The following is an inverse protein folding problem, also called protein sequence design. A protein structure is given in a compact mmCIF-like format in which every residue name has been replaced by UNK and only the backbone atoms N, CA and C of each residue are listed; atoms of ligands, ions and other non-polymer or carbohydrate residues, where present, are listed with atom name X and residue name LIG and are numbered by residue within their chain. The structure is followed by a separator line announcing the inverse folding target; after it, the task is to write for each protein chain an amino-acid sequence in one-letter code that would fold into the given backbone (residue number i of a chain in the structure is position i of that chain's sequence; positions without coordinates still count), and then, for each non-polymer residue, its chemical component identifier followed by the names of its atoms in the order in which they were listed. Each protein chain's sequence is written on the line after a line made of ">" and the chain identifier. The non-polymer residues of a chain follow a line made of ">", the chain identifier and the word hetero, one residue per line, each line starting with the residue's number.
data_IF_145458404666
#
_entry.id   IF_145458404666
#
_cell.length_a   1.000
_cell.length_b   1.000
_cell.length_c   1.000
_cell.angle_alpha   90.00
_cell.angle_beta   90.00
_cell.angle_gamma   90.00
#
_symmetry.space_group_name_H-M   'P 1'
#
loop_
_entity.id
_entity.type
_entity.pdbx_description
1 polymer ?
#
# COMPACT_ATOMS: atom_id res chain seq x y z
N UNK A 1 17.56 30.93 -59.72
CA UNK A 1 16.50 29.47 -59.35
C UNK A 1 15.68 30.30 -58.31
N UNK A 2 14.06 30.47 -58.92
CA UNK A 2 14.02 31.52 -57.92
C UNK A 2 12.83 31.11 -57.07
N UNK A 3 12.20 32.07 -56.04
CA UNK A 3 11.08 31.53 -55.14
C UNK A 3 10.01 31.80 -55.30
N UNK A 4 9.31 30.83 -54.70
CA UNK A 4 7.70 30.92 -54.59
C UNK A 4 7.24 31.18 -53.10
N UNK A 5 6.95 32.02 -52.76
CA UNK A 5 6.58 31.95 -51.31
C UNK A 5 5.10 32.51 -51.48
N UNK A 6 4.28 31.70 -50.41
CA UNK A 6 3.25 31.91 -49.65
C UNK A 6 1.68 32.48 -50.60
N UNK A 7 0.39 31.65 -50.75
CA UNK A 7 -0.61 31.75 -50.00
C UNK A 7 -1.29 30.78 -50.12
N UNK A 8 -1.53 30.09 -49.03
CA UNK A 8 -2.68 30.27 -47.95
C UNK A 8 -2.54 29.67 -46.82
N UNK A 9 -2.63 31.43 -45.96
CA UNK A 9 -2.80 31.20 -44.73
C UNK A 9 -4.31 31.07 -44.11
N UNK A 10 -4.33 30.23 -43.29
CA UNK A 10 -5.25 30.91 -42.07
C UNK A 10 -7.10 30.58 -42.45
N UNK A 11 -7.64 29.42 -41.40
CA UNK A 11 -8.10 29.42 -40.20
C UNK A 11 -8.91 28.23 -40.49
N UNK A 12 -8.02 26.93 -39.52
CA UNK A 12 -8.72 27.34 -37.76
C UNK A 12 -7.04 27.06 -37.15
N UNK A 13 -6.61 27.49 -36.64
CA UNK A 13 -5.83 27.86 -35.64
C UNK A 13 -6.72 27.00 -34.26
N UNK A 14 -6.27 26.10 -33.44
CA UNK A 14 -6.39 26.20 -31.90
C UNK A 14 -7.54 25.46 -31.61
N UNK A 15 -6.99 23.55 -31.62
CA UNK A 15 -7.78 22.18 -31.21
C UNK A 15 -7.03 20.99 -31.45
N UNK A 16 -5.86 20.62 -31.32
CA UNK A 16 -5.45 20.13 -29.55
C UNK A 16 -4.08 20.16 -29.67
N UNK A 17 -2.99 20.57 -28.81
CA UNK A 17 -2.08 20.62 -28.03
C UNK A 17 -2.40 18.97 -27.40
N UNK A 18 -1.56 18.17 -27.68
CA UNK A 18 -1.39 17.03 -26.64
C UNK A 18 0.00 16.25 -26.95
N UNK A 19 1.06 16.39 -26.68
CA UNK A 19 2.24 16.17 -26.59
C UNK A 19 1.71 14.28 -26.83
N UNK A 20 1.96 13.64 -27.68
CA UNK A 20 2.14 11.88 -27.52
C UNK A 20 3.35 11.47 -26.43
N UNK A 21 2.94 11.46 -25.04
CA UNK A 21 3.42 11.19 -24.08
C UNK A 21 3.78 9.22 -24.74
N UNK A 22 5.04 8.93 -25.32
CA UNK A 22 5.29 7.58 -24.93
C UNK A 22 5.08 6.96 -23.91
N UNK A 23 3.66 6.50 -23.11
CA UNK A 23 3.39 6.23 -22.11
C UNK A 23 4.35 4.53 -22.43
N UNK A 24 5.07 4.13 -21.57
CA UNK A 24 5.44 2.90 -21.87
C UNK A 24 5.01 1.90 -21.16
N UNK A 25 5.10 0.29 -22.05
CA UNK A 25 4.67 -0.37 -21.86
C UNK A 25 4.95 -0.71 -20.08
N UNK A 26 3.57 -1.53 -19.29
CA UNK A 26 3.60 -2.02 -18.03
C UNK A 26 4.03 -3.24 -17.99
N UNK A 27 5.06 -3.81 -17.31
CA UNK A 27 5.05 -5.36 -17.20
C UNK A 27 4.46 -5.84 -15.62
N UNK A 28 3.24 -5.84 -16.14
CA UNK A 28 2.17 -6.51 -14.85
C UNK A 28 2.81 -8.37 -14.62
N UNK A 29 2.86 -8.52 -13.38
CA UNK A 29 2.93 -10.02 -13.04
C UNK A 29 1.65 -10.89 -12.91
N UNK A 30 1.55 -11.85 -13.31
CA UNK A 30 0.14 -12.34 -13.27
C UNK A 30 1.14 -14.26 -12.47
N UNK A 31 -0.37 -14.43 -11.95
CA UNK A 31 0.30 -15.55 -10.86
C UNK A 31 -0.98 -15.97 -11.21
N UNK A 32 -1.03 -17.45 -11.44
CA UNK A 32 -1.92 -18.23 -11.98
C UNK A 32 -1.93 -19.31 -10.61
N UNK A 33 -2.58 -19.70 -10.15
CA UNK A 33 -3.33 -21.14 -8.81
C UNK A 33 -4.24 -22.06 -9.84
N UNK A 34 -3.42 -22.80 -10.12
CA UNK A 34 -4.69 -23.65 -10.66
C UNK A 34 -5.02 -24.77 -9.24
N UNK A 35 -5.89 -24.98 -9.08
CA UNK A 35 -6.65 -25.65 -7.63
C UNK A 35 -5.62 -27.29 -7.80
N UNK A 36 -5.93 -27.18 -6.18
CA UNK A 36 -5.32 -29.41 -5.72
C UNK A 36 -6.63 -29.82 -5.73
N UNK A 37 -8.04 -29.75 -6.71
CA UNK A 37 -9.00 -30.65 -6.75
C UNK A 37 -8.64 -31.36 -7.95
N UNK A 38 -8.81 -32.73 -7.94
CA UNK A 38 -8.84 -34.36 -8.89
C UNK A 38 -8.84 -33.63 -10.31
N UNK A 39 -7.95 -34.30 -11.02
CA UNK A 39 -7.25 -33.61 -12.64
C UNK A 39 -8.08 -32.20 -12.56
N UNK A 40 -6.98 -31.12 -11.76
CA UNK A 40 -7.80 -29.71 -12.24
C UNK A 40 -6.53 -29.06 -13.06
N UNK A 41 -5.49 -29.10 -13.37
CA UNK A 41 -4.60 -29.16 -13.88
C UNK A 41 -4.88 -29.21 -16.01
N UNK A 42 -4.30 -28.75 -16.86
CA UNK A 42 -4.36 -29.01 -18.24
C UNK A 42 -3.09 -28.60 -19.19
N UNK A 43 -3.13 -29.49 -20.55
CA UNK A 43 -1.98 -29.70 -20.99
C UNK A 43 -2.33 -29.19 -21.90
N UNK A 44 -3.20 -27.66 -21.87
CA UNK A 44 -3.93 -26.97 -22.87
C UNK A 44 -3.69 -25.65 -22.93
N UNK A 45 -3.89 -24.06 -23.55
CA UNK A 45 -3.29 -23.36 -23.69
C UNK A 45 -4.66 -22.67 -22.53
N UNK A 46 -3.67 -21.98 -21.35
CA UNK A 46 -4.72 -20.72 -21.15
C UNK A 46 -4.24 -19.65 -21.45
N UNK A 47 -5.70 -18.33 -21.59
CA UNK A 47 -5.54 -17.39 -22.08
C UNK A 47 -6.00 -16.02 -20.91
N UNK A 48 -5.68 -15.09 -20.82
CA UNK A 48 -6.45 -13.75 -20.53
C UNK A 48 -6.23 -12.87 -21.03
N UNK A 49 -7.30 -11.37 -20.80
CA UNK A 49 -7.08 -10.50 -21.41
C UNK A 49 -8.25 -9.61 -19.49
N UNK A 50 -7.09 -8.77 -19.57
CA UNK A 50 -7.17 -7.65 -18.78
C UNK A 50 -7.88 -6.07 -19.07
N UNK A 51 -8.68 -6.23 -18.22
CA UNK A 51 -9.85 -4.89 -18.18
C UNK A 51 -9.26 -3.92 -16.85
N UNK A 52 -9.00 -2.45 -17.21
CA UNK A 52 -9.23 -1.50 -16.04
C UNK A 52 -9.53 -0.40 -16.31
N UNK A 53 -9.65 0.53 -16.06
CA UNK A 53 -10.36 1.67 -16.09
C UNK A 53 -9.76 2.45 -17.34
N UNK A 54 -8.89 2.68 -17.78
CA UNK A 54 -8.58 3.22 -18.72
C UNK A 54 -7.88 2.48 -20.09
N UNK A 55 -7.89 1.21 -20.37
CA UNK A 55 -7.50 0.60 -21.45
C UNK A 55 -7.79 -1.11 -21.13
N UNK A 56 -7.79 -1.70 -22.05
CA UNK A 56 -8.38 -3.00 -22.52
C UNK A 56 -6.31 -4.04 -22.75
N UNK A 57 -6.01 -5.19 -22.21
CA UNK A 57 -5.15 -5.70 -22.89
C UNK A 57 -5.62 -6.46 -24.21
N UNK A 58 -4.45 -6.93 -24.81
CA UNK A 58 -4.68 -8.03 -25.87
C UNK A 58 -4.41 -9.37 -24.84
N UNK A 59 -5.20 -10.28 -25.74
CA UNK A 59 -4.75 -11.66 -25.24
C UNK A 59 -3.45 -11.86 -24.67
N UNK A 60 -3.23 -12.33 -23.43
CA UNK A 60 -1.87 -13.10 -23.06
C UNK A 60 -2.16 -14.70 -23.20
N UNK A 61 -1.33 -15.44 -23.70
CA UNK A 61 -1.71 -16.64 -23.47
C UNK A 61 -0.03 -17.54 -22.88
N UNK A 62 -0.96 -18.04 -21.94
CA UNK A 62 -0.15 -19.14 -21.00
C UNK A 62 -0.01 -19.97 -21.78
N UNK A 63 0.99 -20.06 -23.02
CA UNK A 63 1.30 -21.49 -23.39
C UNK A 63 2.24 -22.70 -22.56
N UNK A 64 1.86 -23.92 -22.42
CA UNK A 64 2.71 -24.45 -21.96
C UNK A 64 3.31 -25.20 -23.12
N UNK A 65 4.24 -25.86 -22.77
CA UNK A 65 5.54 -26.13 -23.70
C UNK A 65 6.28 -27.50 -23.51
N UNK A 66 6.47 -28.35 -24.37
CA UNK A 66 7.04 -29.98 -24.46
C UNK A 66 8.31 -29.68 -22.57
N UNK A 67 9.16 -28.99 -22.27
CA UNK A 67 10.35 -28.82 -21.53
C UNK A 67 9.72 -27.83 -20.33
N UNK A 68 8.63 -26.90 -20.44
CA UNK A 68 8.22 -25.95 -19.33
C UNK A 68 6.24 -26.12 -19.26
N UNK A 69 6.39 -27.30 -18.71
CA UNK A 69 4.44 -27.90 -17.80
C UNK A 69 4.32 -26.76 -17.32
N UNK A 70 3.24 -25.78 -17.51
CA UNK A 70 2.13 -24.58 -16.78
C UNK A 70 1.11 -25.48 -16.43
N UNK A 71 0.25 -24.40 -15.64
CA UNK A 71 -1.11 -24.77 -15.08
C UNK A 71 -1.02 -26.20 -14.81
N UNK A 72 0.15 -27.03 -13.65
CA UNK A 72 -0.45 -28.37 -13.21
C UNK A 72 -1.34 -28.23 -12.10
N UNK A 73 -1.84 -29.33 -11.56
CA UNK A 73 -2.62 -29.77 -10.59
C UNK A 73 -1.52 -29.26 -9.22
N UNK A 74 -2.46 -28.28 -9.01
CA UNK A 74 -1.46 -28.11 -7.22
C UNK A 74 -0.54 -26.38 -7.55
N UNK A 75 -0.46 -26.32 -8.57
CA UNK A 75 0.52 -25.49 -9.05
C UNK A 75 -0.06 -23.81 -9.54
N UNK A 76 1.08 -22.74 -8.69
CA UNK A 76 1.00 -21.82 -8.85
C UNK A 76 2.16 -21.42 -9.95
N UNK A 77 1.73 -20.61 -11.31
CA UNK A 77 2.71 -20.41 -11.88
C UNK A 77 2.41 -18.63 -12.22
N UNK A 78 3.81 -18.11 -12.64
CA UNK A 78 4.12 -16.78 -12.54
C UNK A 78 4.69 -16.23 -13.59
N UNK A 79 3.97 -15.35 -14.85
CA UNK A 79 4.14 -14.90 -16.03
C UNK A 79 4.53 -13.14 -15.88
N UNK A 80 4.94 -12.96 -16.68
CA UNK A 80 5.08 -11.39 -16.90
C UNK A 80 4.51 -10.70 -18.50
N UNK A 81 3.65 -9.70 -18.17
CA UNK A 81 3.05 -9.40 -19.32
C UNK A 81 2.72 -7.81 -19.78
N UNK A 82 3.75 -7.60 -20.62
CA UNK A 82 4.27 -6.21 -20.86
C UNK A 82 2.78 -5.62 -22.20
N UNK A 83 2.21 -4.78 -21.20
CA UNK A 83 1.21 -3.91 -22.33
C UNK A 83 0.91 -2.25 -21.63
N UNK A 84 0.38 -1.85 -22.45
CA UNK A 84 -0.29 -0.39 -21.77
C UNK A 84 -0.88 -0.18 -20.67
N UNK A 85 -0.62 0.82 -19.88
CA UNK A 85 -1.12 1.41 -18.67
C UNK A 85 -2.52 0.58 -18.58
N UNK A 86 -2.87 -0.16 -17.95
CA UNK A 86 -4.45 -0.34 -17.81
C UNK A 86 -5.43 0.82 -17.35
N UNK A 87 -5.07 1.22 -16.34
CA UNK A 87 -5.67 2.10 -15.16
C UNK A 87 -5.83 0.87 -13.82
N UNK A 88 -6.51 1.32 -13.21
CA UNK A 88 -7.34 0.40 -12.14
C UNK A 88 -8.11 -0.85 -12.62
N UNK A 89 -7.73 -1.99 -12.43
CA UNK A 89 -8.34 -3.40 -12.96
C UNK A 89 -9.93 -3.34 -12.75
N UNK A 90 -10.30 -3.57 -13.25
CA UNK A 90 -12.31 -4.12 -13.02
C UNK A 90 -12.09 -5.07 -13.15
N UNK A 91 -11.77 -5.95 -14.43
CA UNK A 91 -12.10 -7.61 -14.61
C UNK A 91 -11.02 -7.84 -15.13
N UNK A 92 -11.66 -9.96 -15.30
CA UNK A 92 -10.33 -10.13 -16.48
C UNK A 92 -11.53 -10.87 -17.02
N UNK A 93 -11.30 -11.59 -18.69
CA UNK A 93 -11.70 -12.47 -19.19
C UNK A 93 -10.50 -14.12 -19.32
N UNK A 94 -10.85 -14.94 -18.65
CA UNK A 94 -10.26 -16.06 -18.47
C UNK A 94 -10.66 -17.26 -19.47
N UNK A 95 -9.66 -17.85 -20.40
CA UNK A 95 -10.23 -18.68 -21.39
C UNK A 95 -9.36 -20.04 -21.39
N UNK A 96 -9.54 -20.90 -22.13
CA UNK A 96 -9.20 -22.17 -22.72
C UNK A 96 -9.08 -22.26 -23.62
N UNK A 97 -7.59 -22.77 -24.30
CA UNK A 97 -7.74 -23.05 -25.68
C UNK A 97 -6.40 -24.05 -26.36
N UNK A 98 -6.96 -25.13 -27.31
CA UNK A 98 -6.46 -26.35 -27.75
C UNK A 98 -5.68 -26.14 -28.29
N UNK A 99 -4.19 -26.59 -28.24
CA UNK A 99 -3.10 -26.63 -28.60
C UNK A 99 -3.24 -27.26 -30.07
N UNK A 100 -2.54 -26.37 -31.06
CA UNK A 100 -2.79 -26.78 -32.69
C UNK A 100 -1.97 -28.39 -32.45
N UNK A 101 -0.85 -28.34 -32.02
CA UNK A 101 0.18 -29.53 -31.85
C UNK A 101 -0.03 -30.95 -30.69
N UNK A 102 -1.39 -30.74 -29.97
CA UNK A 102 -1.87 -32.03 -29.54
C UNK A 102 -3.68 -31.89 -29.29
N UNK A 103 -3.97 -32.38 -30.20
CA UNK A 103 -5.36 -32.32 -30.53
C UNK A 103 -6.25 -33.39 -29.05
N UNK A 104 -7.34 -32.29 -28.77
CA UNK A 104 -8.64 -33.51 -28.15
C UNK A 104 -9.26 -34.81 -28.77
N UNK A 105 -8.62 -34.75 -30.18
CA UNK A 105 -9.33 -35.79 -30.32
C UNK A 105 -8.93 -37.02 -30.12
N UNK A 106 -8.02 -37.07 -29.43
CA UNK A 106 -6.42 -38.29 -28.96
C UNK A 106 -6.58 -38.27 -27.51
N UNK A 107 -7.05 -37.20 -26.66
CA UNK A 107 -7.11 -37.50 -25.20
C UNK A 107 -8.50 -37.30 -24.86
N UNK A 108 -8.51 -37.50 -23.76
CA UNK A 108 -10.12 -37.51 -23.24
C UNK A 108 -10.17 -36.37 -22.51
N UNK A 109 -11.91 -36.13 -22.38
CA UNK A 109 -12.53 -34.87 -21.82
C UNK A 109 -12.26 -34.24 -20.66
N UNK A 110 -11.61 -34.97 -20.26
CA UNK A 110 -10.95 -34.45 -18.76
C UNK A 110 -9.77 -33.20 -19.13
N UNK A 111 -9.03 -33.32 -20.31
CA UNK A 111 -8.30 -32.40 -20.69
C UNK A 111 -8.87 -31.22 -21.78
N UNK A 112 -10.17 -30.86 -21.86
CA UNK A 112 -11.07 -29.96 -21.90
C UNK A 112 -11.59 -28.86 -21.02
N UNK A 113 -10.91 -29.07 -19.27
CA UNK A 113 -11.62 -28.21 -18.47
C UNK A 113 -10.07 -27.70 -17.79
N UNK A 114 -9.94 -26.93 -17.18
CA UNK A 114 -8.95 -26.50 -16.18
C UNK A 114 -9.50 -25.47 -14.96
N UNK A 115 -9.34 -26.09 -13.99
CA UNK A 115 -9.68 -25.48 -12.53
C UNK A 115 -8.74 -24.72 -12.49
N UNK A 116 -9.20 -22.90 -12.02
CA UNK A 116 -8.19 -22.22 -11.59
C UNK A 116 -8.60 -21.99 -10.10
N UNK A 117 -7.70 -22.14 -9.29
CA UNK A 117 -8.09 -21.22 -7.97
C UNK A 117 -8.46 -20.11 -7.87
N UNK A 118 -7.23 -18.90 -8.17
CA UNK A 118 -7.20 -17.67 -7.92
C UNK A 118 -6.32 -16.89 -9.11
N UNK A 119 -6.68 -16.43 -9.42
CA UNK A 119 -5.70 -15.31 -10.64
C UNK A 119 -5.02 -13.94 -9.62
N UNK A 120 -4.00 -13.80 -9.62
CA UNK A 120 -3.19 -12.89 -8.57
C UNK A 120 -2.60 -11.97 -10.23
N UNK A 121 -2.99 -10.23 -9.99
CA UNK A 121 -2.06 -9.51 -10.65
C UNK A 121 -1.94 -8.17 -9.70
N UNK A 122 -0.77 -8.37 -10.28
CA UNK A 122 0.58 -7.24 -9.41
C UNK A 122 0.70 -6.08 -10.72
N UNK A 123 0.16 -4.70 -10.32
CA UNK A 123 0.84 -3.76 -11.08
C UNK A 123 2.03 -2.84 -10.45
N UNK A 124 2.97 -3.19 -11.09
CA UNK A 124 4.26 -2.38 -10.35
C UNK A 124 4.33 -1.42 -10.29
N UNK A 125 3.56 -0.18 -11.24
CA UNK A 125 3.52 1.04 -11.31
C UNK A 125 2.91 1.92 -9.94
N UNK A 126 1.79 1.09 -9.44
CA UNK A 126 1.24 1.44 -8.16
C UNK A 126 1.08 0.44 -6.89
N UNK A 127 2.29 -0.25 -7.46
CA UNK A 127 2.04 -1.49 -6.10
C UNK A 127 1.06 -2.48 -5.76
N UNK A 128 -0.17 -2.05 -6.94
CA UNK A 128 -1.37 -2.98 -6.52
C UNK A 128 -1.17 -3.81 -7.04
N UNK A 129 -1.85 -4.98 -5.67
CA UNK A 129 -2.27 -6.28 -5.87
C UNK A 129 -3.99 -6.69 -6.34
N UNK A 130 -4.09 -7.33 -7.57
CA UNK A 130 -5.58 -7.59 -7.47
C UNK A 130 -5.85 -8.75 -7.54
N UNK A 131 -7.10 -9.44 -6.74
CA UNK A 131 -6.77 -10.97 -6.57
C UNK A 131 -8.12 -11.06 -6.87
N UNK A 132 -8.07 -11.99 -7.81
CA UNK A 132 -9.56 -12.82 -8.74
C UNK A 132 -9.82 -14.24 -8.47
N UNK A 133 -10.49 -14.45 -6.87
CA UNK A 133 -10.92 -15.80 -6.67
C UNK A 133 -11.71 -16.56 -7.81
N UNK A 134 -11.15 -17.34 -8.58
CA UNK A 134 -11.74 -17.98 -9.56
C UNK A 134 -12.69 -19.41 -9.34
N UNK A 135 -12.13 -19.93 -9.03
CA UNK A 135 -12.63 -21.52 -7.95
C UNK A 135 -13.59 -21.89 -8.90
N UNK A 136 -13.56 -22.03 -10.21
CA UNK A 136 -13.86 -22.50 -11.36
C UNK A 136 -13.47 -23.18 -12.51
N UNK A 137 -13.60 -24.30 -12.86
CA UNK A 137 -13.76 -25.13 -14.10
C UNK A 137 -13.73 -23.98 -15.29
N UNK A 138 -12.37 -23.99 -16.19
CA UNK A 138 -12.86 -23.10 -17.37
C UNK A 138 -12.57 -23.87 -18.48
N UNK A 139 -13.66 -24.12 -19.21
CA UNK A 139 -13.80 -25.09 -20.31
C UNK A 139 -13.58 -23.94 -21.72
N UNK A 140 -12.49 -25.25 -22.54
CA UNK A 140 -11.91 -25.11 -24.26
C UNK A 140 -12.98 -24.87 -24.71
N UNK A 141 -14.47 -25.16 -24.73
CA UNK A 141 -15.74 -24.51 -25.65
C UNK A 141 -16.23 -23.15 -24.92
N UNK A 142 -15.81 -22.35 -23.82
CA UNK A 142 -16.05 -21.31 -23.81
C UNK A 142 -15.50 -20.12 -24.30
N UNK A 143 -15.91 -19.39 -25.17
CA UNK A 143 -15.51 -18.36 -25.46
C UNK A 143 -14.58 -17.46 -24.76
N UNK A 144 -14.24 -17.55 -23.14
CA UNK A 144 -14.17 -17.03 -22.36
C UNK A 144 -15.04 -16.47 -21.59
N UNK A 145 -14.83 -17.00 -19.67
CA UNK A 145 -15.37 -16.58 -19.05
C UNK A 145 -14.97 -15.28 -18.44
N UNK A 146 -16.19 -14.23 -17.68
CA UNK A 146 -15.65 -12.90 -17.11
C UNK A 146 -15.83 -13.29 -15.67
N UNK A 147 -14.75 -12.51 -14.98
CA UNK A 147 -14.63 -12.34 -13.81
C UNK A 147 -14.57 -11.00 -13.47
N UNK A 148 -15.35 -9.93 -12.87
CA UNK A 148 -15.36 -8.65 -12.23
C UNK A 148 -14.76 -8.87 -11.06
N UNK A 149 -13.70 -7.85 -11.02
CA UNK A 149 -12.75 -7.37 -9.62
C UNK A 149 -14.08 -6.99 -8.79
N UNK A 150 -14.58 -8.46 -7.94
CA UNK A 150 -14.80 -6.99 -6.64
C UNK A 150 -13.45 -7.24 -5.68
N UNK A 151 -13.75 -5.93 -4.97
CA UNK A 151 -13.18 -5.47 -3.91
C UNK A 151 -13.20 -6.38 -2.70
N UNK A 152 -13.06 -7.18 -2.65
CA UNK A 152 -12.86 -8.23 -1.39
C UNK A 152 -12.07 -7.74 -0.94
N UNK A 153 -13.17 -6.64 0.15
CA UNK A 153 -12.52 -5.79 1.83
C UNK A 153 -12.18 -7.56 2.13
N UNK A 154 -11.54 -8.45 2.21
CA UNK A 154 -10.99 -9.25 3.13
C UNK A 154 -10.16 -8.23 3.89
N UNK A 155 -11.01 -8.48 5.19
CA UNK A 155 -10.17 -7.71 6.05
C UNK A 155 -8.95 -7.00 5.99
N UNK A 156 -8.65 -5.45 5.89
CA UNK A 156 -7.88 -4.68 6.94
C UNK A 156 -6.69 -5.70 7.56
N UNK A 157 -6.94 -6.61 8.37
CA UNK A 157 -6.42 -7.22 9.51
C UNK A 157 -4.79 -7.84 8.92
N UNK A 158 -4.93 -8.46 7.41
CA UNK A 158 -4.21 -9.09 6.71
C UNK A 158 -3.03 -8.03 5.69
N UNK A 159 -3.22 -7.01 5.86
CA UNK A 159 -2.47 -6.32 5.32
C UNK A 159 -1.82 -5.19 6.47
N UNK A 160 -2.05 -5.64 7.74
CA UNK A 160 -1.12 -5.25 8.96
C UNK A 160 0.05 -6.45 9.24
N UNK A 161 0.36 -7.29 8.86
CA UNK A 161 0.83 -8.63 9.23
C UNK A 161 2.34 -8.48 8.13
N UNK A 162 1.90 -7.77 7.04
CA UNK A 162 3.90 -6.94 6.89
C UNK A 162 3.87 -5.56 6.84
N UNK A 163 3.85 -4.86 7.85
CA UNK A 163 4.49 -3.62 8.37
C UNK A 163 5.07 -4.53 9.27
N UNK A 164 6.72 -3.25 9.22
CA UNK A 164 7.96 -3.78 9.84
C UNK A 164 7.58 -3.38 11.27
N UNK A 165 8.14 -3.93 12.40
CA UNK A 165 8.11 -3.15 13.80
C UNK A 165 9.52 -2.03 13.36
N UNK A 166 9.11 -0.52 13.92
CA UNK A 166 9.59 0.29 13.89
C UNK A 166 9.95 0.83 15.04
N UNK A 167 11.34 1.55 15.04
CA UNK A 167 11.73 1.56 17.22
C UNK A 167 11.40 2.93 16.65
N UNK A 168 10.97 3.60 17.22
CA UNK A 168 10.41 5.51 17.36
C UNK A 168 11.03 6.02 18.62
N UNK A 169 12.04 6.61 18.44
CA UNK A 169 12.77 7.30 19.90
C UNK A 169 12.30 8.64 20.06
N UNK A 170 11.64 8.83 21.07
CA UNK A 170 11.07 10.10 21.82
C UNK A 170 11.75 10.61 22.97
N UNK A 171 12.11 11.84 22.36
CA UNK A 171 12.75 13.10 23.29
C UNK A 171 11.92 13.66 23.84
N UNK A 172 11.39 13.98 24.70
CA UNK A 172 10.82 15.22 25.44
C UNK A 172 11.43 16.00 25.81
N UNK A 173 11.20 17.05 25.55
CA UNK A 173 11.64 18.23 26.47
C UNK A 173 10.78 19.20 27.44
N UNK A 174 10.81 19.57 29.11
CA UNK A 174 10.54 20.07 30.09
C UNK A 174 10.86 21.47 29.72
N UNK A 175 10.34 22.11 29.65
CA UNK A 175 10.49 23.98 30.17
C UNK A 175 11.51 23.97 31.42
N UNK A 176 12.27 24.97 31.11
CA UNK A 176 12.66 25.56 32.08
C UNK A 176 12.00 27.15 32.62
N UNK A 177 11.07 26.82 32.62
CA UNK A 177 10.22 27.69 33.58
C UNK A 177 9.85 27.42 35.07
N UNK A 178 9.46 28.42 36.11
CA UNK A 178 9.48 28.08 37.29
C UNK A 178 7.63 27.00 37.52
N UNK A 179 8.03 26.25 38.15
CA UNK A 179 7.38 25.19 38.20
C UNK A 179 6.95 24.36 37.28
N UNK A 180 7.60 24.41 36.22
CA UNK A 180 7.66 23.22 34.58
C UNK A 180 7.46 22.11 35.04
N UNK A 181 7.42 21.21 36.51
CA UNK A 181 7.85 19.85 36.26
C UNK A 181 6.28 19.43 36.90
N UNK A 182 6.42 18.17 35.97
CA UNK A 182 4.79 17.20 36.38
C UNK A 182 5.55 15.99 37.19
N UNK A 183 4.42 15.45 38.32
CA UNK A 183 4.19 14.08 38.64
C UNK A 183 3.41 13.26 37.96
N UNK A 184 2.30 14.01 37.58
CA UNK A 184 1.54 13.26 36.56
C UNK A 184 1.99 12.20 35.84
N UNK A 185 1.07 11.04 34.93
CA UNK A 185 1.04 9.88 34.27
C UNK A 185 1.25 10.60 33.05
N UNK A 186 2.53 10.70 32.38
CA UNK A 186 2.22 10.89 30.91
C UNK A 186 2.21 9.88 29.86
N UNK A 187 0.70 10.26 28.57
CA UNK A 187 1.15 9.20 27.50
C UNK A 187 1.14 10.17 26.67
N UNK A 188 1.41 9.37 25.03
CA UNK A 188 1.50 9.90 24.12
C UNK A 188 0.98 9.17 22.94
N UNK A 189 0.47 9.85 21.57
CA UNK A 189 -0.21 8.54 20.68
C UNK A 189 1.00 9.68 19.32
N UNK A 190 1.43 8.94 18.67
CA UNK A 190 2.21 9.29 17.26
C UNK A 190 1.22 9.28 16.57
N UNK A 191 1.12 9.65 15.25
CA UNK A 191 0.07 9.57 14.67
C UNK A 191 1.00 10.06 12.63
N UNK A 192 0.78 9.14 12.44
CA UNK A 192 1.62 9.30 10.23
C UNK A 192 0.61 8.63 9.24
N UNK A 193 1.27 8.79 8.14
CA UNK A 193 0.03 7.97 7.15
C UNK A 193 -0.43 6.67 7.14
N UNK A 194 0.66 6.03 7.73
CA UNK A 194 -0.02 4.58 7.77
C UNK A 194 -0.59 3.81 8.66
N UNK A 195 -1.01 5.21 9.63
CA UNK A 195 -1.54 4.62 10.76
C UNK A 195 -1.25 5.40 12.29
N UNK A 196 -1.70 4.80 13.56
CA UNK A 196 -1.13 5.56 14.80
C UNK A 196 -0.37 4.50 15.57
N UNK A 197 0.16 5.05 17.14
CA UNK A 197 0.61 4.07 18.11
C UNK A 197 -0.59 3.61 18.86
N UNK A 198 -1.47 4.23 19.07
CA UNK A 198 -2.35 4.15 20.24
C UNK A 198 -1.95 4.43 21.68
N UNK A 199 -3.03 4.78 22.79
CA UNK A 199 -1.71 5.68 23.58
C UNK A 199 -0.64 4.42 24.58
N UNK A 200 0.64 5.59 24.56
CA UNK A 200 1.44 5.11 24.75
C UNK A 200 2.02 5.74 26.32
N UNK A 201 2.23 4.69 27.50
CA UNK A 201 2.48 5.89 28.60
C UNK A 201 4.18 5.92 28.45
N UNK A 202 4.69 6.80 29.24
CA UNK A 202 5.91 7.52 28.73
C UNK A 202 6.68 7.34 30.43
N UNK A 203 7.28 6.05 31.02
CA UNK A 203 7.79 5.34 31.97
C UNK A 203 8.97 5.17 31.99
N UNK A 204 10.03 4.87 33.11
CA UNK A 204 11.12 4.47 33.22
C UNK A 204 11.06 4.28 34.58
N UNK A 205 11.33 3.09 34.73
CA UNK A 205 11.77 2.01 36.21
C UNK A 205 12.98 3.22 36.87
N UNK A 206 12.76 3.59 38.18
CA UNK A 206 14.06 3.72 39.04
C UNK A 206 14.80 5.43 38.52
N UNK A 207 13.97 6.06 37.70
CA UNK A 207 13.70 7.61 37.57
C UNK A 207 13.07 8.78 37.82
N UNK A 208 13.28 9.83 38.45
CA UNK A 208 11.98 10.61 38.17
C UNK A 208 12.08 11.46 36.61
N UNK A 209 10.77 11.29 35.83
CA UNK A 209 10.62 11.83 34.62
C UNK A 209 10.48 13.68 34.78
N UNK A 210 9.81 14.25 33.73
CA UNK A 210 9.90 15.15 33.63
C UNK A 210 9.84 16.65 34.41
N UNK A 211 11.21 16.83 34.92
CA UNK A 211 11.70 17.88 35.73
C UNK A 211 11.78 18.94 35.11
N UNK A 212 11.62 20.19 35.42
CA UNK A 212 12.03 21.53 34.90
C UNK A 212 13.59 21.39 33.80
N UNK A 213 13.15 21.74 33.21
CA UNK A 213 14.51 21.71 32.07
C UNK A 213 15.12 20.46 31.38
N UNK A 214 14.41 19.09 32.50
CA UNK A 214 14.74 18.20 32.22
C UNK A 214 14.52 17.76 30.47
N UNK A 215 15.34 16.98 30.21
CA UNK A 215 15.25 16.04 28.55
C UNK A 215 15.28 14.64 29.02
N UNK A 216 13.79 14.07 28.69
CA UNK A 216 13.92 12.29 29.21
C UNK A 216 13.31 11.64 27.60
N UNK A 217 13.81 10.68 27.79
CA UNK A 217 14.01 9.76 26.07
C UNK A 217 12.85 8.86 26.81
N UNK A 218 12.41 8.15 25.56
CA UNK A 218 11.60 6.99 25.28
C UNK A 218 11.93 5.66 24.06
N UNK A 219 11.44 4.56 24.22
CA UNK A 219 11.62 4.10 22.92
C UNK A 219 9.74 3.35 22.86
N UNK A 220 9.63 3.86 21.47
CA UNK A 220 8.12 3.34 21.02
C UNK A 220 8.38 1.82 20.56
N UNK A 221 8.20 0.72 20.15
CA UNK A 221 7.98 -0.34 19.37
C UNK A 221 6.45 -0.28 18.98
N UNK A 222 6.45 -0.11 17.42
CA UNK A 222 5.10 -0.22 16.62
C UNK A 222 4.95 -0.45 15.01
N UNK A 223 3.94 -1.10 14.71
CA UNK A 223 4.46 -0.81 13.20
C UNK A 223 4.57 0.52 12.80
N UNK A 224 5.45 0.23 11.22
CA UNK A 224 5.77 1.59 10.50
C UNK A 224 4.31 2.88 10.85
N UNK A 225 4.45 3.89 10.71
CA UNK A 225 3.70 4.66 10.88
C UNK A 225 3.91 5.68 9.68
N UNK A 226 4.67 5.35 8.45
CA UNK A 226 5.36 6.20 7.86
C UNK A 226 5.47 7.74 8.05
N UNK A 227 5.38 9.32 7.43
CA UNK A 227 5.14 10.02 7.06
C UNK A 227 4.69 10.81 8.54
N UNK A 228 5.37 11.39 10.00
CA UNK A 228 4.73 11.38 10.77
C UNK A 228 4.04 13.30 10.89
N UNK A 229 3.18 13.32 11.43
CA UNK A 229 1.77 14.66 11.19
C UNK A 229 1.51 14.79 12.14
N UNK A 230 1.06 14.31 12.92
CA UNK A 230 0.21 14.67 14.51
C UNK A 230 1.00 13.77 15.59
N UNK A 231 1.02 14.19 16.60
CA UNK A 231 1.75 14.36 18.06
C UNK A 231 0.50 14.19 18.95
N UNK A 232 -0.35 13.50 20.05
CA UNK A 232 -1.13 14.05 20.60
C UNK A 232 -0.15 13.53 22.15
N UNK A 233 -0.18 14.75 23.38
CA UNK A 233 0.42 14.44 24.45
C UNK A 233 -0.54 14.99 25.57
N UNK A 234 -0.61 14.12 26.72
CA UNK A 234 -1.67 14.07 27.54
C UNK A 234 -1.17 13.82 28.99
N UNK A 235 -1.37 14.27 30.51
CA UNK A 235 -1.41 13.94 31.71
C UNK A 235 -2.70 13.67 32.18
N UNK A 236 -2.61 12.72 33.23
CA UNK A 236 -3.45 12.06 33.96
C UNK A 236 -4.23 12.99 35.09
N UNK A 237 -3.58 14.24 35.03
CA UNK A 237 -3.57 15.17 36.28
C UNK A 237 -3.87 14.54 37.97
N UNK A 238 -2.90 12.99 37.90
CA UNK A 238 -2.66 13.07 39.25
C UNK A 238 -1.76 13.93 40.02
N UNK A 239 -1.70 12.84 41.41
CA UNK A 239 -0.73 13.26 42.49
C UNK A 239 -0.43 14.60 42.64
N UNK A 240 0.64 15.78 43.33
CA UNK A 240 0.30 16.78 43.74
C UNK A 240 0.67 17.81 42.88
N UNK A 241 1.33 17.57 41.80
CA UNK A 241 1.76 18.89 40.84
C UNK A 241 1.64 18.50 39.18
N UNK A 242 0.41 18.30 39.05
CA UNK A 242 0.07 17.73 37.95
C UNK A 242 0.13 18.53 36.33
N UNK A 243 0.26 19.92 36.83
CA UNK A 243 0.82 20.81 35.87
C UNK A 243 2.01 21.28 35.25
N UNK A 244 2.38 21.34 33.51
CA UNK A 244 3.49 20.90 33.13
C UNK A 244 3.21 21.72 32.16
N UNK A 245 4.82 22.19 31.93
CA UNK A 245 4.72 23.13 30.97
C UNK A 245 6.01 22.25 30.01
N UNK A 246 5.38 21.70 28.98
CA UNK A 246 6.19 21.28 27.81
C UNK A 246 6.94 22.19 26.47
N UNK A 247 8.10 22.27 26.56
CA UNK A 247 8.53 22.83 25.59
C UNK A 247 8.38 22.12 23.91
N UNK A 248 8.66 21.29 24.07
CA UNK A 248 8.52 20.30 22.58
C UNK A 248 9.18 19.12 22.73
N UNK A 249 7.79 18.08 21.89
CA UNK A 249 9.16 16.52 21.40
C UNK A 249 9.76 16.06 20.24
N UNK A 250 10.55 16.44 20.10
CA UNK A 250 11.42 15.19 19.20
C UNK A 250 10.87 13.64 18.92
N UNK A 251 10.82 13.35 17.69
CA UNK A 251 10.19 11.87 17.46
C UNK A 251 11.53 11.22 16.16
N UNK A 252 12.32 10.64 16.40
CA UNK A 252 13.30 9.87 15.57
C UNK A 252 13.01 8.56 15.34
N UNK A 253 12.52 8.34 13.90
CA UNK A 253 12.80 6.72 13.10
C UNK A 253 14.15 6.35 13.72
N UNK A 254 14.43 5.11 14.28
CA UNK A 254 15.64 4.60 14.85
C UNK A 254 15.86 3.88 13.12
N UNK A 255 15.49 3.25 12.19
CA UNK A 255 15.59 3.15 10.97
C UNK A 255 15.99 3.87 9.97
N UNK A 256 15.60 4.82 9.90
CA UNK A 256 15.68 5.77 8.90
C UNK A 256 16.40 7.18 9.50
N UNK A 257 17.00 7.02 10.40
CA UNK A 257 17.04 8.55 11.22
C UNK A 257 16.54 9.66 10.99
N UNK A 258 15.59 9.68 10.32
CA UNK A 258 14.47 10.86 10.42
C UNK A 258 14.13 11.75 11.49
N UNK A 259 14.35 12.94 11.70
CA UNK A 259 13.83 13.47 12.84
C UNK A 259 12.67 14.79 12.53
N UNK A 260 11.53 14.36 13.57
CA UNK A 260 10.52 15.42 13.02
C UNK A 260 9.97 15.95 14.44
N UNK A 261 10.31 17.65 14.74
CA UNK A 261 10.05 17.93 15.79
C UNK A 261 8.72 18.91 15.84
N UNK A 262 7.83 18.61 17.25
CA UNK A 262 6.76 18.94 17.52
C UNK A 262 6.75 19.59 18.72
N UNK A 263 7.00 21.17 18.41
CA UNK A 263 6.60 22.25 19.16
C UNK A 263 5.79 22.84 20.24
N UNK A 264 5.70 22.88 21.66
CA UNK A 264 4.67 22.81 22.38
C UNK A 264 4.42 24.77 22.69
N UNK A 265 6.00 24.39 24.21
CA UNK A 265 6.17 26.11 24.23
C UNK A 265 4.59 26.37 25.50
N UNK A 266 4.17 25.30 25.83
CA UNK A 266 2.64 25.61 26.41
C UNK A 266 2.51 25.05 27.67
N UNK A 267 1.46 24.99 28.51
CA UNK A 267 1.19 24.32 29.46
C UNK A 267 0.13 23.87 29.33
N UNK A 268 0.58 22.22 29.96
CA UNK A 268 -0.76 21.35 30.21
C UNK A 268 -1.10 21.20 32.00
N UNK A 269 -2.58 22.10 31.92
CA UNK A 269 -2.30 21.57 34.01
C UNK A 269 -4.03 22.44 33.91
N UNK A 270 -4.24 21.94 34.35
CA UNK A 270 -5.80 22.48 35.36
C UNK A 270 -6.13 24.30 35.94
N UNK A 271 -4.52 24.64 36.28
CA UNK A 271 -4.22 26.02 36.95
C UNK A 271 -3.20 27.00 36.32
N UNK A 272 -3.18 26.90 34.88
CA UNK A 272 -2.60 27.22 34.03
C UNK A 272 -2.91 27.33 32.59
N UNK A 273 -2.32 28.27 31.62
CA UNK A 273 -2.95 28.36 30.28
C UNK A 273 -4.46 28.17 29.96
N UNK A 274 -4.39 27.32 29.37
CA UNK A 274 -5.90 27.13 28.63
C UNK A 274 -7.38 26.29 29.39
N UNK A 275 -6.00 25.50 30.33
CA UNK A 275 -7.15 24.60 31.80
C UNK A 275 -7.04 23.24 30.93
N UNK A 276 -6.21 22.79 30.04
CA UNK A 276 -6.48 21.65 29.49
C UNK A 276 -4.93 20.80 29.80
N UNK A 277 -5.26 19.84 30.04
CA UNK A 277 -4.15 18.53 30.17
C UNK A 277 -3.71 17.99 29.15
N UNK A 278 -3.86 18.37 27.90
CA UNK A 278 -3.33 17.59 26.83
C UNK A 278 -3.19 18.84 25.39
N UNK A 279 -2.33 18.02 24.58
CA UNK A 279 -1.67 18.89 23.54
C UNK A 279 -2.07 18.15 22.24
N UNK A 280 -2.45 18.19 21.18
CA UNK A 280 -2.13 17.82 19.60
C UNK A 280 -1.20 18.62 19.32
N UNK A 281 -0.20 17.99 18.82
CA UNK A 281 1.04 19.27 17.70
C UNK A 281 1.32 18.21 16.38
N UNK A 282 1.78 19.43 15.67
CA UNK A 282 2.14 19.34 14.26
C UNK A 282 3.86 19.84 14.47
N UNK A 283 4.02 18.70 13.08
CA UNK A 283 5.76 19.01 12.83
C UNK A 283 5.78 20.31 12.05
N UNK A 284 6.78 21.31 12.47
CA UNK A 284 7.39 22.04 11.86
C UNK A 284 7.66 21.52 10.33
N UNK A 285 6.84 22.08 9.36
CA UNK A 285 7.35 21.77 7.83
C UNK A 285 8.88 22.59 7.89
N UNK A 286 10.36 21.88 7.29
CA UNK A 286 11.27 22.82 6.86
C UNK A 286 10.75 22.96 5.44
N UNK A 287 10.33 24.14 5.50
CA UNK A 287 9.79 25.35 4.04
C UNK A 287 11.56 25.56 3.63
#
# INVERSE_FOLDING_TARGET
>A
MEAVDKSNLCSICKKLSASRFCIGLIPYKIEVTTSDEQNSGTTQYGWIIIEGTENRSEKFYMRNIPHKQILRHGQTDTFIFKCRPLGELRRITLGHEERPEYSLRTYKEREAKWHVAQITITDPSTSTIYKFPIKQWIDINNKGDVFDYADEQEDTVVQQYIRQAIKYKIIVHTGDVFSASTDANVSIILYGTLGNTGTRPLKKKGRKLFRRGQIDEFIIVCLDLGKLNKLHIEHDNTYFTPDWFLAKVEVVNMETNETVVFPCNRWLGKQHDDHQIHRNLVPIDDS
#
